data_IF_952358663528
#
_entry.id   IF_952358663528
#
_cell.length_a   1.000
_cell.length_b   1.000
_cell.length_c   1.000
_cell.angle_alpha   90.00
_cell.angle_beta   90.00
_cell.angle_gamma   90.00
#
_symmetry.space_group_name_H-M   'P 1'
#
loop_
_entity.id
_entity.type
_entity.pdbx_description
1 polymer ?
#
# COMPACT_ATOMS: atom_id res chain seq x y z
N UNK A 1 -9.27 -17.55 16.06
CA UNK A 1 -10.46 -19.06 15.78
C UNK A 1 -11.74 -19.04 14.89
N UNK A 2 -12.12 -18.33 14.50
CA UNK A 2 -13.45 -17.61 13.69
C UNK A 2 -13.17 -18.07 12.28
N UNK A 3 -11.76 -17.51 11.79
CA UNK A 3 -11.38 -17.85 10.57
C UNK A 3 -11.07 -19.22 10.66
N UNK A 4 -10.78 -20.22 11.31
CA UNK A 4 -10.34 -21.31 11.03
C UNK A 4 -11.79 -22.16 11.13
N UNK A 5 -12.75 -21.85 11.34
CA UNK A 5 -14.01 -22.54 11.55
C UNK A 5 -15.08 -21.86 10.40
N UNK A 6 -15.18 -21.02 9.55
CA UNK A 6 -15.72 -20.56 8.77
C UNK A 6 -15.23 -21.29 7.44
N UNK A 7 -14.34 -21.96 6.87
CA UNK A 7 -14.43 -23.27 5.94
C UNK A 7 -16.05 -24.32 5.94
N UNK A 8 -15.70 -24.67 7.58
CA UNK A 8 -16.70 -25.56 7.87
C UNK A 8 -18.09 -25.24 7.44
N UNK A 9 -18.40 -23.72 7.78
CA UNK A 9 -20.30 -23.07 7.64
C UNK A 9 -19.89 -22.98 6.11
N UNK A 10 -18.98 -22.53 5.04
CA UNK A 10 -19.19 -21.98 4.11
C UNK A 10 -19.55 -23.96 3.43
N UNK A 11 -18.99 -25.22 3.63
CA UNK A 11 -18.93 -26.02 3.17
C UNK A 11 -20.76 -27.01 3.41
N UNK A 12 -21.28 -26.23 4.67
CA UNK A 12 -22.78 -26.27 4.41
C UNK A 12 -23.68 -26.13 3.39
N UNK A 13 -23.39 -24.48 3.44
CA UNK A 13 -24.12 -24.00 2.14
C UNK A 13 -23.90 -24.37 0.78
N UNK A 14 -23.12 -24.76 0.43
CA UNK A 14 -22.60 -24.99 -1.12
C UNK A 14 -22.78 -26.50 -1.52
N UNK A 15 -23.88 -27.49 -1.78
CA UNK A 15 -23.53 -28.63 -1.89
C UNK A 15 -23.52 -28.46 -3.49
N UNK A 16 -22.29 -28.57 -3.87
CA UNK A 16 -21.81 -29.53 -5.11
C UNK A 16 -20.19 -30.04 -5.43
N UNK A 17 -19.81 -30.54 -6.54
CA UNK A 17 -18.60 -31.64 -6.46
C UNK A 17 -17.20 -30.39 -6.84
N UNK A 18 -17.92 -29.01 -6.93
CA UNK A 18 -16.99 -27.96 -7.05
C UNK A 18 -16.44 -27.17 -5.94
N UNK A 19 -17.39 -27.72 -4.64
CA UNK A 19 -17.28 -26.98 -3.57
C UNK A 19 -16.86 -27.60 -2.69
N UNK A 20 -16.67 -28.76 -2.97
CA UNK A 20 -15.59 -29.47 -2.60
C UNK A 20 -13.92 -29.77 -2.69
N UNK A 21 -13.73 -29.23 -4.23
CA UNK A 21 -12.42 -28.56 -4.77
C UNK A 21 -12.02 -27.29 -3.79
N UNK A 22 -13.06 -26.52 -3.59
CA UNK A 22 -12.70 -25.20 -2.85
C UNK A 22 -12.66 -25.00 -1.12
N UNK A 23 -13.37 -25.89 -0.90
CA UNK A 23 -13.46 -26.30 1.10
C UNK A 23 -11.70 -26.98 0.80
N UNK A 24 -11.39 -27.72 -0.17
CA UNK A 24 -9.78 -28.35 0.09
C UNK A 24 -8.77 -27.24 0.39
N UNK A 25 -9.04 -26.32 -0.77
CA UNK A 25 -8.23 -25.15 -1.04
C UNK A 25 -8.18 -24.06 0.67
N UNK A 26 -9.45 -23.97 1.06
CA UNK A 26 -9.92 -22.97 2.07
C UNK A 26 -8.96 -23.70 3.41
N UNK A 27 -8.90 -24.96 3.18
CA UNK A 27 -8.06 -25.63 4.64
C UNK A 27 -6.58 -24.94 4.72
N UNK A 28 -5.79 -24.55 3.64
CA UNK A 28 -4.51 -23.49 3.00
C UNK A 28 -4.79 -22.39 4.54
N UNK A 29 -5.80 -22.11 4.51
CA UNK A 29 -5.89 -20.70 5.39
C UNK A 29 -5.70 -20.77 6.85
N UNK A 30 -5.60 -22.38 6.91
CA UNK A 30 -5.28 -22.70 8.41
C UNK A 30 -3.45 -21.98 8.97
N UNK A 31 -2.51 -22.03 7.37
CA UNK A 31 -1.38 -21.09 7.94
C UNK A 31 -1.66 -19.88 8.45
N UNK A 32 -2.16 -19.40 7.96
CA UNK A 32 -2.56 -17.72 8.79
C UNK A 32 -3.10 -17.76 10.13
N UNK A 33 -2.96 -19.07 11.02
CA UNK A 33 -3.10 -19.25 12.45
C UNK A 33 -1.67 -19.37 13.26
N UNK A 34 -0.31 -19.81 11.85
CA UNK A 34 1.21 -19.95 12.50
C UNK A 34 1.22 -18.20 12.41
N UNK A 35 0.46 -17.37 11.57
CA UNK A 35 0.91 -16.05 11.62
C UNK A 35 0.05 -15.38 12.91
N UNK A 36 1.18 -15.39 13.70
CA UNK A 36 0.63 -14.29 15.18
C UNK A 36 0.16 -12.76 14.92
N UNK A 37 -1.43 -13.20 14.07
CA UNK A 37 -2.25 -11.74 13.19
C UNK A 37 -1.88 -10.65 14.51
N UNK A 38 -1.92 -11.42 16.04
CA UNK A 38 -2.51 -9.80 16.79
C UNK A 38 -0.78 -9.21 17.06
N UNK A 39 -0.07 -9.73 16.73
CA UNK A 39 1.26 -8.83 16.54
C UNK A 39 1.37 -7.87 15.39
N UNK A 40 1.22 -8.04 13.96
CA UNK A 40 0.80 -7.50 13.08
C UNK A 40 -0.20 -6.59 13.04
N UNK A 41 -1.90 -6.41 13.88
CA UNK A 41 -2.85 -5.61 14.32
C UNK A 41 -2.15 -4.57 14.25
N UNK A 42 -1.45 -4.06 15.57
CA UNK A 42 -0.72 -2.96 16.10
C UNK A 42 0.14 -2.21 14.70
N UNK A 43 1.22 -2.73 14.10
CA UNK A 43 1.97 -2.50 13.20
C UNK A 43 1.03 -1.72 11.71
N UNK A 44 -0.32 -2.98 11.94
CA UNK A 44 -1.20 -2.56 10.49
C UNK A 44 -2.02 -0.84 10.90
N UNK A 45 -2.17 -0.74 11.88
CA UNK A 45 -3.08 0.35 12.64
C UNK A 45 -2.01 1.66 12.18
N UNK A 46 -1.04 1.60 12.45
CA UNK A 46 0.03 2.85 12.12
C UNK A 46 0.62 2.70 10.60
N UNK A 47 0.44 2.02 9.67
CA UNK A 47 0.18 1.97 8.58
C UNK A 47 -1.09 2.71 8.37
N UNK A 48 -1.86 2.02 8.17
CA UNK A 48 -3.21 2.53 7.80
C UNK A 48 -3.57 4.28 8.43
N UNK A 49 -3.11 4.57 9.60
CA UNK A 49 -3.10 6.13 9.70
C UNK A 49 -2.55 6.88 8.87
N UNK A 50 -0.87 6.34 8.39
CA UNK A 50 -0.15 6.83 7.56
C UNK A 50 -0.22 7.10 6.33
N UNK A 51 -1.46 6.03 5.89
CA UNK A 51 -2.32 6.34 4.44
C UNK A 51 -3.30 7.07 4.31
N UNK A 52 -3.86 7.56 5.61
CA UNK A 52 -5.59 8.10 5.70
C UNK A 52 -4.60 9.43 6.15
N UNK A 53 -3.52 9.90 6.44
CA UNK A 53 -3.21 11.21 6.44
C UNK A 53 -2.50 11.61 5.28
N UNK A 54 -1.99 10.61 4.42
CA UNK A 54 -1.50 10.61 3.06
C UNK A 54 -2.51 10.48 1.82
N UNK A 55 -3.83 10.30 1.86
CA UNK A 55 -5.00 10.19 1.30
C UNK A 55 -5.16 11.02 0.23
N UNK A 56 -5.34 12.19 0.11
CA UNK A 56 -5.63 13.60 -0.49
C UNK A 56 -4.26 14.01 -1.27
N UNK A 57 -2.67 13.24 -0.68
CA UNK A 57 -1.99 13.58 -1.83
C UNK A 57 -2.02 12.35 -2.69
N UNK A 58 -1.74 11.35 -2.29
CA UNK A 58 -1.92 9.76 -3.15
C UNK A 58 -3.42 10.41 -3.99
N UNK A 59 -4.42 10.63 -4.05
CA UNK A 59 -5.77 10.97 -4.44
C UNK A 59 -5.12 11.80 -5.82
N UNK A 60 -4.90 12.87 -5.40
CA UNK A 60 -3.99 13.89 -6.43
C UNK A 60 -3.31 13.42 -7.73
N UNK A 61 -2.66 12.27 -6.84
CA UNK A 61 -1.39 11.26 -7.52
C UNK A 61 -2.00 10.48 -8.54
N UNK A 62 -2.98 10.25 -8.39
CA UNK A 62 -3.36 8.97 -9.08
C UNK A 62 -4.55 9.74 -9.89
N UNK A 63 -4.75 10.95 -9.78
CA UNK A 63 -5.99 11.60 -10.86
C UNK A 63 -4.85 12.26 -11.93
N UNK A 64 -3.43 12.85 -11.40
CA UNK A 64 -2.66 13.43 -12.80
C UNK A 64 -2.25 12.17 -13.49
N UNK A 65 -1.91 10.97 -12.62
CA UNK A 65 -1.27 9.50 -13.43
C UNK A 65 -2.26 9.51 -14.77
N UNK A 66 -3.63 9.70 -14.06
CA UNK A 66 -4.50 8.99 -14.81
C UNK A 66 -5.24 9.92 -16.02
N UNK A 67 -4.79 11.06 -16.23
CA UNK A 67 -4.51 12.24 -17.38
C UNK A 67 -3.51 12.09 -18.26
N UNK A 68 -2.50 11.77 -17.11
CA UNK A 68 -1.36 10.95 -18.35
C UNK A 68 -1.22 10.14 -19.37
N UNK A 69 -1.92 8.94 -18.56
CA UNK A 69 -2.28 7.47 -19.33
C UNK A 69 -3.49 7.69 -20.58
N UNK A 70 -4.11 8.78 -20.51
CA UNK A 70 -5.35 8.94 -21.15
C UNK A 70 -4.71 9.70 -22.41
N UNK A 71 -4.00 11.04 -21.74
CA UNK A 71 -3.21 11.70 -23.45
C UNK A 71 -1.86 10.40 -23.57
N UNK A 72 -1.41 9.66 -23.52
CA UNK A 72 -0.44 9.12 -24.16
C UNK A 72 -1.11 7.82 -24.59
N UNK A 73 -2.25 7.27 -23.90
CA UNK A 73 -2.52 6.05 -24.52
C UNK A 73 -3.64 6.70 -25.78
N UNK A 74 -4.27 7.71 -25.92
CA UNK A 74 -4.90 8.76 -26.75
C UNK A 74 -3.39 8.80 -28.22
N UNK A 75 -1.95 9.26 -27.64
CA UNK A 75 -1.03 9.50 -29.00
C UNK A 75 -0.63 8.08 -29.21
N UNK A 76 -0.73 6.93 -28.45
CA UNK A 76 -0.13 5.62 -29.25
C UNK A 76 -1.42 5.53 -29.91
N UNK A 77 -2.36 5.27 -29.86
CA UNK A 77 -3.49 5.20 -30.55
C UNK A 77 -3.68 5.92 -32.23
N UNK A 78 -2.95 7.01 -31.97
CA UNK A 78 -3.00 7.63 -33.15
C UNK A 78 -1.89 7.57 -34.37
N UNK A 79 -0.75 7.11 -32.95
CA UNK A 79 0.88 6.38 -34.04
C UNK A 79 0.69 5.07 -34.17
N UNK A 80 0.46 4.21 -33.66
CA UNK A 80 0.28 2.65 -34.05
C UNK A 80 -1.00 2.66 -34.92
N UNK A 81 -2.07 2.82 -34.39
CA UNK A 81 -3.05 2.71 -35.34
C UNK A 81 -4.03 1.66 -35.44
N UNK A 82 -5.32 1.08 -36.09
CA UNK A 82 -5.77 -0.15 -35.69
C UNK A 82 -5.06 -1.39 -35.96
N UNK A 83 -3.86 -1.28 -37.08
CA UNK A 83 -3.21 -2.48 -37.78
C UNK A 83 -2.25 -3.23 -36.61
N UNK A 84 -1.60 -2.63 -35.36
CA UNK A 84 -1.32 -2.85 -34.53
C UNK A 84 -1.16 -3.39 -33.23
N UNK A 85 -2.98 -3.39 -32.70
CA UNK A 85 -3.70 -3.79 -31.55
C UNK A 85 -4.09 -2.46 -31.15
N UNK A 86 -3.67 -1.30 -31.09
CA UNK A 86 -4.38 -0.56 -31.00
C UNK A 86 -5.59 0.49 -31.56
N UNK A 87 -6.66 -0.86 -31.44
CA UNK A 87 -8.06 -0.40 -32.41
C UNK A 87 -8.88 0.78 -31.57
N UNK A 88 -8.63 1.45 -30.38
CA UNK A 88 -9.63 2.29 -29.76
C UNK A 88 -8.41 3.17 -28.71
N UNK A 89 -8.94 4.39 -28.42
CA UNK A 89 -8.49 5.17 -27.66
C UNK A 89 -8.39 4.24 -25.91
N UNK A 90 -9.42 3.76 -25.73
CA UNK A 90 -9.46 3.20 -24.11
C UNK A 90 -8.09 1.85 -24.51
N UNK A 91 -8.18 1.10 -25.71
CA UNK A 91 -7.39 0.49 -25.36
C UNK A 91 -6.02 1.19 -25.87
N UNK A 92 -5.52 1.73 -26.21
CA UNK A 92 -4.14 2.39 -25.60
C UNK A 92 -4.30 3.10 -24.50
N UNK A 93 -5.03 3.34 -24.02
CA UNK A 93 -5.27 3.90 -22.09
C UNK A 93 -4.80 2.59 -21.54
N UNK A 94 -5.63 1.84 -21.79
CA UNK A 94 -5.52 -0.22 -20.97
C UNK A 94 -3.69 -0.44 -21.27
N UNK A 95 -3.07 -0.49 -22.48
CA UNK A 95 -1.65 -0.39 -22.53
C UNK A 95 -1.03 0.41 -21.80
N UNK A 96 -1.26 1.61 -22.15
CA UNK A 96 -0.55 2.42 -20.68
C UNK A 96 -0.51 2.05 -19.80
N UNK A 97 -1.38 2.24 -18.64
CA UNK A 97 -1.75 1.99 -17.63
C UNK A 97 -0.86 0.34 -17.44
N UNK A 98 -1.18 -0.49 -18.24
CA UNK A 98 -0.53 -1.81 -17.78
C UNK A 98 1.08 -1.66 -18.11
N UNK A 99 1.72 -0.80 -18.81
CA UNK A 99 3.13 -0.60 -19.19
C UNK A 99 3.71 0.27 -18.09
N UNK A 100 2.81 1.21 -17.68
CA UNK A 100 3.37 2.02 -16.45
C UNK A 100 2.92 1.48 -15.25
N UNK A 101 2.53 0.19 -14.71
CA UNK A 101 2.14 -0.15 -13.90
C UNK A 101 3.05 -1.69 -13.70
N UNK A 102 3.92 -1.77 -14.62
CA UNK A 102 5.23 -2.83 -14.80
C UNK A 102 4.60 -4.16 -15.03
N UNK A 103 3.54 -4.47 -15.21
CA UNK A 103 2.62 -5.30 -15.63
C UNK A 103 2.66 -5.97 -17.20
N UNK A 104 2.54 -5.38 -17.96
CA UNK A 104 3.76 -5.96 -19.09
C UNK A 104 2.92 -7.13 -19.65
N UNK A 105 1.37 -7.04 -19.75
CA UNK A 105 0.70 -8.42 -20.46
C UNK A 105 1.17 -8.68 -21.69
N UNK A 106 1.91 -8.39 -22.53
CA UNK A 106 1.87 -8.11 -23.79
C UNK A 106 0.84 -8.31 -24.74
N UNK A 107 0.15 -8.43 -24.74
CA UNK A 107 -0.87 -8.26 -25.64
C UNK A 107 -1.41 -7.62 -26.64
N UNK A 108 -0.80 -6.38 -26.40
CA UNK A 108 -0.56 -5.09 -27.06
C UNK A 108 1.11 -4.59 -27.20
N UNK A 109 1.51 -4.39 -28.29
CA UNK A 109 2.86 -3.44 -27.93
C UNK A 109 3.10 -3.12 -29.55
N UNK A 110 3.96 -1.52 -28.88
CA UNK A 110 3.86 -1.08 -30.11
C UNK A 110 4.72 -1.81 -31.17
N UNK A 111 4.31 -1.27 -32.45
CA UNK A 111 5.30 -2.03 -33.69
C UNK A 111 6.03 -0.95 -34.31
N UNK A 112 5.68 0.46 -34.39
CA UNK A 112 6.63 1.07 -35.00
C UNK A 112 7.77 1.61 -34.31
N UNK A 113 8.66 2.53 -34.87
CA UNK A 113 9.64 2.98 -34.51
C UNK A 113 9.29 4.53 -33.82
N UNK A 114 8.42 4.98 -33.86
CA UNK A 114 7.97 5.92 -33.11
C UNK A 114 7.35 5.55 -31.82
N UNK A 115 6.32 4.97 -32.34
CA UNK A 115 5.73 4.36 -30.65
C UNK A 115 6.60 3.45 -29.51
N UNK A 116 7.53 3.11 -30.68
CA UNK A 116 8.53 2.16 -29.58
C UNK A 116 9.71 2.97 -28.93
N UNK A 117 9.34 4.04 -29.55
CA UNK A 117 10.21 5.38 -28.28
C UNK A 117 9.98 5.91 -27.98
N UNK A 118 8.31 6.54 -28.17
CA UNK A 118 7.42 6.53 -26.63
C UNK A 118 7.14 5.75 -25.36
N UNK A 119 6.66 4.24 -25.79
CA UNK A 119 6.86 3.01 -25.19
C UNK A 119 8.19 3.69 -24.01
N UNK A 120 9.67 3.81 -24.61
CA UNK A 120 10.42 4.14 -23.83
C UNK A 120 10.56 4.59 -22.65
N UNK A 121 10.44 6.02 -23.05
CA UNK A 121 9.66 6.90 -22.46
C UNK A 121 8.44 6.81 -21.05
N UNK A 122 7.59 6.26 -21.73
CA UNK A 122 6.57 5.47 -20.93
C UNK A 122 6.95 4.68 -19.36
N UNK A 123 7.87 3.72 -20.27
CA UNK A 123 8.10 3.12 -19.01
C UNK A 123 9.55 3.63 -17.90
N UNK A 124 10.18 4.53 -18.80
CA UNK A 124 11.16 5.35 -17.84
C UNK A 124 10.14 6.22 -16.27
N UNK A 125 9.14 6.95 -17.24
CA UNK A 125 8.13 7.35 -16.22
C UNK A 125 7.15 6.40 -15.42
N UNK A 126 6.80 5.24 -15.87
CA UNK A 126 6.33 3.81 -14.75
C UNK A 126 7.43 3.82 -13.79
N UNK A 127 8.28 3.79 -13.50
CA UNK A 127 9.27 3.37 -11.49
C UNK A 127 8.86 4.87 -11.63
N UNK A 128 9.04 6.26 -11.78
CA UNK A 128 8.68 7.24 -11.38
C UNK A 128 6.57 7.40 -10.47
N UNK A 129 6.33 6.63 -10.61
CA UNK A 129 4.48 6.31 -11.04
C UNK A 129 4.51 5.30 -9.67
N UNK A 130 4.93 4.63 -9.32
CA UNK A 130 5.13 3.72 -8.18
C UNK A 130 5.93 4.33 -6.65
N UNK A 131 7.20 4.92 -7.35
CA UNK A 131 8.26 5.41 -6.34
C UNK A 131 7.32 6.31 -5.31
N UNK A 132 6.75 7.32 -6.21
CA UNK A 132 5.99 8.61 -5.48
C UNK A 132 5.43 8.21 -4.22
N UNK A 133 4.01 7.49 -4.43
CA UNK A 133 3.60 7.19 -3.77
C UNK A 133 3.93 6.18 -2.75
N UNK A 134 4.84 5.37 -2.73
CA UNK A 134 5.53 4.56 -1.76
C UNK A 134 6.64 5.79 -1.23
N UNK A 135 7.23 6.67 -1.23
CA UNK A 135 7.83 7.48 -0.83
C UNK A 135 6.83 8.41 0.20
N UNK A 136 5.53 9.09 -0.29
CA UNK A 136 4.45 9.59 0.58
C UNK A 136 4.43 8.82 1.81
N UNK A 137 4.00 7.49 1.76
CA UNK A 137 3.76 7.15 2.72
C UNK A 137 4.93 6.82 3.75
N UNK A 138 5.70 6.48 3.03
CA UNK A 138 6.69 5.93 3.88
C UNK A 138 7.68 7.06 4.80
N UNK A 139 7.68 8.44 4.14
CA UNK A 139 7.93 9.38 4.76
C UNK A 139 6.98 10.10 5.89
N UNK A 140 5.78 9.72 5.86
CA UNK A 140 4.56 10.28 6.88
C UNK A 140 4.91 9.43 8.08
N UNK A 141 4.84 7.71 7.74
CA UNK A 141 4.84 6.83 8.61
C UNK A 141 6.84 6.73 9.52
N UNK A 142 7.29 7.62 8.87
CA UNK A 142 8.82 7.83 9.47
C UNK A 142 8.38 8.77 10.71
N UNK A 143 7.49 10.08 10.06
CA UNK A 143 7.31 11.12 11.01
C UNK A 143 6.58 11.09 12.03
N UNK A 144 5.70 10.21 11.84
CA UNK A 144 4.90 9.97 13.06
C UNK A 144 5.69 8.74 14.09
N UNK A 145 6.33 8.25 13.77
CA UNK A 145 6.89 7.36 14.16
C UNK A 145 8.46 8.15 14.93
N UNK A 146 9.02 9.01 14.87
CA UNK A 146 9.45 9.87 14.71
C UNK A 146 8.94 10.96 16.18
N UNK A 147 7.99 11.29 15.92
CA UNK A 147 7.06 12.14 16.63
C UNK A 147 6.65 11.50 18.37
N UNK A 148 6.07 9.66 18.25
CA UNK A 148 5.87 9.07 18.82
C UNK A 148 6.99 9.08 20.19
N UNK A 149 8.70 8.72 19.51
CA UNK A 149 9.43 8.69 19.70
C UNK A 149 9.87 10.26 21.02
N UNK A 150 9.65 11.06 20.30
CA UNK A 150 9.81 12.38 21.07
C UNK A 150 8.82 12.54 21.92
N UNK A 151 7.56 12.00 22.08
CA UNK A 151 6.78 12.36 23.00
C UNK A 151 7.00 11.50 24.32
N UNK A 152 7.54 10.19 24.00
CA UNK A 152 7.78 8.89 24.92
C UNK A 152 8.85 9.56 25.88
N UNK A 153 10.33 10.16 25.02
CA UNK A 153 10.94 10.68 25.86
C UNK A 153 10.85 11.65 26.51
N UNK A 154 9.72 12.72 26.53
CA UNK A 154 9.32 14.06 26.94
C UNK A 154 8.58 13.61 28.21
N UNK A 155 7.85 12.66 28.33
CA UNK A 155 6.94 12.00 29.36
C UNK A 155 8.04 11.49 30.21
N UNK A 156 8.67 10.76 29.91
CA UNK A 156 9.68 9.94 31.02
C UNK A 156 10.67 10.95 31.55
N UNK A 157 11.05 12.13 30.70
CA UNK A 157 11.97 13.33 31.61
C UNK A 157 10.98 13.94 32.58
N UNK A 158 9.98 14.20 32.40
CA UNK A 158 8.80 14.82 33.33
C UNK A 158 8.46 13.81 34.33
N UNK A 159 8.38 12.41 34.26
CA UNK A 159 8.00 11.57 35.18
C UNK A 159 9.59 11.44 36.31
N UNK A 160 10.71 11.64 35.40
CA UNK A 160 11.91 11.65 36.15
C UNK A 160 12.54 12.65 36.95
N UNK A 161 11.94 13.74 36.66
CA UNK A 161 11.91 15.29 37.01
C UNK A 161 11.06 15.21 38.34
N UNK A 162 9.61 15.02 38.33
CA UNK A 162 8.15 14.85 39.25
C UNK A 162 8.95 13.78 40.45
N UNK A 163 9.42 12.49 40.45
CA UNK A 163 10.51 11.64 41.12
C UNK A 163 11.07 12.08 41.88
N UNK A 164 12.12 12.72 41.49
CA UNK A 164 13.52 13.71 42.14
C UNK A 164 13.24 14.10 43.01
N UNK A 165 11.87 15.20 42.43
CA UNK A 165 11.41 16.27 43.45
C UNK A 165 11.20 16.41 44.35
N UNK A 166 10.17 14.98 44.63
CA UNK A 166 9.55 13.82 45.54
C UNK A 166 10.80 13.42 46.42
N UNK A 167 11.55 12.57 46.13
CA UNK A 167 12.68 12.32 46.84
C UNK A 167 13.43 13.15 47.50
N UNK A 168 13.56 14.57 46.85
CA UNK A 168 14.43 15.29 47.25
C UNK A 168 13.44 15.92 49.15
N UNK A 169 12.26 16.13 48.81
CA UNK A 169 11.29 16.64 49.87
C UNK A 169 11.01 15.35 51.00
N UNK A 170 11.53 14.49 50.68
CA UNK A 170 11.17 13.19 51.64
C UNK A 170 12.91 13.24 52.75
N UNK A 171 13.69 13.57 51.89
CA UNK A 171 15.46 13.81 52.57
C UNK A 171 15.22 15.30 53.25
N UNK A 172 14.43 16.06 52.90
CA UNK A 172 14.59 17.08 53.35
C UNK A 172 13.40 17.35 54.61
N UNK A 173 12.55 16.80 54.92
CA UNK A 173 11.43 15.76 56.18
C UNK A 173 12.46 15.23 57.50
N UNK A 174 13.54 14.09 56.91
CA UNK A 174 13.88 13.39 57.93
C UNK A 174 15.45 13.96 58.52
N UNK A 175 15.38 15.78 57.81
CA UNK A 175 16.96 15.92 58.83
C UNK A 175 16.43 16.65 59.79
N UNK A 176 14.76 17.03 60.26
CA UNK A 176 14.18 17.51 61.33
C UNK A 176 13.65 16.72 62.51
N UNK A 177 14.24 15.55 62.02
CA UNK A 177 13.60 14.46 63.54
C UNK A 177 14.86 14.43 63.83
#
# INVERSE_FOLDING_TARGET
>A
DLIAILPMYISFFAPGAKAISVVRALRLLRIFRILDLASFMKQGEELKMALRTSRDKILIFIYFISVICILLGSVMYVVEGHQNGFSSIPRGVYWCIVTMTTVGFGDIAPQTTLGQLIASFVMILGYGVIAVPTGIVTAEYTHMKKKHSIEGSKKQHEENEVAGKLVCKQCSFDKHL
#
